data_IF_706302896310
#
_entry.id   IF_706302896310
#
_cell.length_a   1.000
_cell.length_b   1.000
_cell.length_c   1.000
_cell.angle_alpha   90.00
_cell.angle_beta   90.00
_cell.angle_gamma   90.00
#
_symmetry.space_group_name_H-M   'P 1'
#
loop_
_entity.id
_entity.type
_entity.pdbx_description
1 polymer ?
#
# COMPACT_ATOMS: atom_id res chain seq x y z
N UNK A 1 -18.81 19.18 7.66
CA UNK A 1 -17.65 18.48 7.66
C UNK A 1 -17.68 17.06 6.34
N UNK A 2 -18.90 17.18 6.10
CA UNK A 2 -18.70 15.89 5.05
C UNK A 2 -18.02 17.13 3.58
N UNK A 3 -18.42 18.23 3.66
CA UNK A 3 -17.34 18.84 2.95
C UNK A 3 -15.77 18.95 3.04
N UNK A 4 -15.38 18.97 3.97
CA UNK A 4 -14.14 18.85 4.23
C UNK A 4 -13.93 17.26 3.70
N UNK A 5 -14.50 16.08 3.90
CA UNK A 5 -14.13 15.20 3.34
C UNK A 5 -13.84 15.14 1.50
N UNK A 6 -14.82 15.01 1.55
CA UNK A 6 -15.10 15.45 0.00
C UNK A 6 -14.05 16.14 -0.79
N UNK A 7 -14.06 17.55 -0.31
CA UNK A 7 -12.76 18.41 -0.55
C UNK A 7 -11.72 17.39 -0.99
N UNK A 8 -11.00 16.54 0.51
CA UNK A 8 -9.74 16.27 0.41
C UNK A 8 -9.75 15.26 -0.75
N UNK A 9 -10.90 14.12 -0.83
CA UNK A 9 -11.68 13.56 -2.08
C UNK A 9 -11.18 14.08 -3.19
N UNK A 10 -11.81 14.90 -4.01
CA UNK A 10 -11.96 15.99 -4.93
C UNK A 10 -10.12 16.57 -4.92
N UNK A 11 -9.40 16.39 -4.01
CA UNK A 11 -8.25 16.98 -4.23
C UNK A 11 -7.32 16.19 -5.11
N UNK A 12 -7.55 15.02 -5.10
CA UNK A 12 -6.61 13.80 -5.92
C UNK A 12 -7.27 13.81 -7.11
N UNK A 13 -5.60 14.19 -7.88
CA UNK A 13 -6.29 14.21 -9.43
C UNK A 13 -6.08 12.87 -10.20
N UNK A 14 -6.71 12.91 -11.76
CA UNK A 14 -6.73 11.83 -12.18
C UNK A 14 -5.89 10.98 -12.76
N UNK A 15 -4.75 11.84 -12.51
CA UNK A 15 -2.99 11.41 -12.55
C UNK A 15 -2.72 10.47 -11.59
N UNK A 16 -2.88 11.30 -10.34
CA UNK A 16 -2.90 10.36 -8.85
C UNK A 16 -3.57 9.09 -8.70
N UNK A 17 -4.67 9.12 -9.48
CA UNK A 17 -5.47 8.20 -9.34
C UNK A 17 -5.19 7.01 -9.97
N UNK A 18 -4.42 7.14 -11.70
CA UNK A 18 -4.02 6.51 -12.42
C UNK A 18 -2.73 5.86 -11.85
N UNK A 19 -1.91 6.54 -11.38
CA UNK A 19 -0.54 5.86 -10.77
C UNK A 19 -0.92 4.61 -9.65
N UNK A 20 -1.74 5.52 -9.09
CA UNK A 20 -2.01 5.03 -7.34
C UNK A 20 -2.33 3.62 -8.03
N UNK A 21 -3.28 3.10 -9.01
CA UNK A 21 -4.03 1.91 -9.38
C UNK A 21 -2.80 1.20 -10.30
N UNK A 22 -2.24 1.65 -11.06
CA UNK A 22 -0.91 1.00 -11.56
C UNK A 22 -0.01 0.18 -10.47
N UNK A 23 0.91 1.64 -9.37
CA UNK A 23 1.07 1.27 -8.69
C UNK A 23 0.58 -0.01 -7.47
N UNK A 24 -0.42 0.17 -7.16
CA UNK A 24 -1.45 -1.24 -6.77
C UNK A 24 -1.25 -2.36 -7.43
N UNK A 25 -1.65 -2.43 -8.43
CA UNK A 25 -1.49 -3.30 -9.39
C UNK A 25 0.07 -4.46 -9.32
N UNK A 26 1.07 -3.53 -9.71
CA UNK A 26 2.16 -4.14 -9.97
C UNK A 26 3.28 -4.13 -9.03
N UNK A 27 2.69 -3.75 -7.93
CA UNK A 27 3.41 -3.89 -6.55
C UNK A 27 2.67 -5.19 -5.72
N UNK A 28 1.08 -5.04 -5.78
CA UNK A 28 0.73 -6.47 -5.34
C UNK A 28 1.01 -7.65 -6.48
N UNK A 29 1.27 -7.29 -7.20
CA UNK A 29 1.85 -8.74 -8.22
C UNK A 29 3.90 -8.91 -7.52
N UNK A 30 4.03 -8.32 -7.43
CA UNK A 30 5.36 -8.13 -7.22
C UNK A 30 5.48 -8.57 -5.47
N UNK A 31 4.74 -8.84 -4.88
CA UNK A 31 4.60 -9.29 -3.31
C UNK A 31 3.61 -10.54 -3.45
N UNK A 32 2.72 -10.72 -4.22
CA UNK A 32 2.54 -12.36 -4.51
C UNK A 32 4.11 -13.05 -5.13
N UNK A 33 4.94 -12.55 -5.41
CA UNK A 33 6.02 -13.37 -5.58
C UNK A 33 6.72 -13.30 -4.84
N UNK A 34 7.46 -12.54 -4.40
CA UNK A 34 8.36 -12.12 -3.17
C UNK A 34 8.09 -12.32 -1.80
N UNK A 35 6.73 -11.47 -1.79
CA UNK A 35 6.35 -11.17 0.06
C UNK A 35 6.74 -12.26 0.68
N UNK A 36 6.39 -13.79 0.84
CA UNK A 36 6.30 -14.73 1.80
C UNK A 36 8.45 -15.06 2.06
N UNK A 37 8.84 -14.49 1.38
CA UNK A 37 10.43 -14.65 0.89
C UNK A 37 11.07 -13.35 1.99
N UNK A 38 10.12 -12.09 1.68
CA UNK A 38 11.16 -10.98 2.57
C UNK A 38 10.17 -11.06 4.13
N UNK A 39 8.96 -11.65 4.56
CA UNK A 39 8.47 -11.64 5.66
C UNK A 39 8.84 -13.40 6.14
N UNK A 40 9.48 -14.40 5.59
CA UNK A 40 9.19 -15.59 6.54
C UNK A 40 8.13 -16.29 6.51
N UNK A 41 7.24 -16.43 4.94
CA UNK A 41 6.37 -17.27 4.68
C UNK A 41 4.76 -16.39 5.02
N UNK A 42 5.13 -15.19 5.68
CA UNK A 42 3.34 -14.66 5.40
C UNK A 42 2.97 -14.18 3.93
N UNK A 43 1.81 -14.11 4.26
CA UNK A 43 0.86 -13.73 2.67
C UNK A 43 0.61 -12.10 2.95
N UNK A 44 1.31 -11.08 2.15
CA UNK A 44 1.36 -10.00 2.10
C UNK A 44 0.41 -9.62 0.86
N UNK A 45 -0.40 -8.69 1.14
CA UNK A 45 -1.86 -8.09 0.27
C UNK A 45 -1.47 -6.43 0.28
N UNK A 46 -1.06 -5.83 -0.97
CA UNK A 46 -1.78 -4.39 -0.89
C UNK A 46 -2.86 -4.10 -0.99
N UNK A 47 -3.21 -3.21 -0.19
CA UNK A 47 -4.84 -2.61 -0.29
C UNK A 47 -5.33 -1.75 -0.85
N UNK A 48 -4.15 -0.60 -0.39
CA UNK A 48 -4.65 0.88 -0.67
C UNK A 48 -2.69 1.74 -1.06
N UNK A 49 -2.61 2.27 -1.96
CA UNK A 49 -1.65 2.72 -2.73
C UNK A 49 -2.03 4.20 -2.30
N UNK A 50 -1.56 5.71 -1.92
CA UNK A 50 -1.58 6.98 -2.02
C UNK A 50 -0.94 7.48 -2.12
N UNK A 51 -0.93 8.74 -3.32
CA UNK A 51 -0.11 9.54 -3.96
C UNK A 51 -0.06 10.57 -3.86
N UNK A 52 1.18 10.95 -3.37
CA UNK A 52 1.52 12.95 -2.90
C UNK A 52 0.61 13.62 -4.28
N UNK A 53 0.24 14.68 -3.81
CA UNK A 53 0.16 15.48 -5.11
C UNK A 53 1.40 15.92 -6.20
N UNK A 54 2.62 15.85 -5.79
CA UNK A 54 3.49 16.07 -6.33
C UNK A 54 4.29 14.76 -6.92
N UNK A 55 3.57 13.84 -6.69
CA UNK A 55 4.10 12.41 -6.93
C UNK A 55 5.04 12.04 -6.51
N UNK A 56 5.51 12.21 -5.74
CA UNK A 56 7.04 12.06 -5.00
C UNK A 56 7.36 11.07 -3.92
N UNK A 57 5.76 11.35 -3.11
CA UNK A 57 5.89 10.25 -2.03
C UNK A 57 4.54 9.10 -2.32
N UNK A 58 4.71 7.91 -2.42
CA UNK A 58 3.61 6.52 -2.12
C UNK A 58 3.44 6.16 -0.94
N UNK A 59 2.03 6.49 -0.10
CA UNK A 59 1.98 5.61 1.07
C UNK A 59 1.49 4.29 0.45
N UNK A 60 1.91 3.21 1.34
CA UNK A 60 1.50 1.59 0.37
C UNK A 60 1.06 1.03 1.78
N UNK A 61 -0.18 1.16 2.18
CA UNK A 61 -1.07 0.11 3.03
C UNK A 61 -0.75 -1.58 2.43
N UNK A 62 -0.52 -2.57 3.52
CA UNK A 62 -0.71 -4.06 3.53
C UNK A 62 -1.38 -4.54 4.78
N UNK A 63 -1.84 -5.75 3.96
CA UNK A 63 -2.36 -6.50 5.10
C UNK A 63 -1.88 -7.76 5.04
N UNK A 64 -1.48 -7.63 6.65
CA UNK A 64 -0.43 -9.08 6.38
C UNK A 64 -0.28 -10.15 7.05
N UNK A 65 -0.87 -11.65 6.46
CA UNK A 65 -1.37 -12.59 7.10
C UNK A 65 -0.13 -13.63 7.30
N UNK A 66 -0.39 -14.11 8.93
CA UNK A 66 -0.69 -14.14 9.64
C UNK A 66 -0.66 -12.66 10.69
N UNK A 67 -1.49 -12.37 11.35
CA UNK A 67 -1.37 -11.35 12.05
C UNK A 67 -0.46 -10.88 13.16
N UNK A 68 -0.20 -12.00 13.76
CA UNK A 68 1.08 -12.73 14.41
C UNK A 68 2.36 -12.29 13.85
N UNK A 69 3.55 -11.21 14.77
CA UNK A 69 4.66 -10.99 13.70
C UNK A 69 3.94 -9.95 12.68
N UNK A 70 3.05 -9.42 12.36
CA UNK A 70 2.75 -8.68 11.23
C UNK A 70 3.93 -7.20 11.16
N UNK A 71 4.00 -7.15 12.85
CA UNK A 71 4.99 -5.64 12.44
C UNK A 71 6.49 -5.95 12.40
N UNK A 72 6.79 -6.90 12.58
CA UNK A 72 8.18 -7.02 11.77
C UNK A 72 8.57 -7.85 10.36
N UNK A 73 7.48 -8.48 9.83
CA UNK A 73 7.00 -8.39 8.38
C UNK A 73 7.21 -6.87 8.03
N UNK A 74 6.67 -6.18 8.39
CA UNK A 74 6.34 -4.61 7.88
C UNK A 74 7.69 -3.95 7.86
N UNK A 75 8.33 -4.09 9.12
CA UNK A 75 9.77 -3.45 9.22
C UNK A 75 10.72 -4.36 8.46
N UNK A 76 10.46 -5.48 7.61
CA UNK A 76 11.68 -5.83 6.92
C UNK A 76 11.27 -5.67 5.27
N UNK A 77 10.01 -5.69 5.08
CA UNK A 77 9.43 -4.93 3.83
C UNK A 77 10.12 -3.58 3.94
N UNK A 78 10.25 -2.79 5.29
CA UNK A 78 10.17 -1.33 5.09
C UNK A 78 11.76 -1.05 5.11
N UNK A 79 12.81 -2.22 5.21
CA UNK A 79 14.30 -2.07 5.60
C UNK A 79 14.45 -2.32 3.56
N UNK A 80 13.78 -2.61 2.89
CA UNK A 80 13.58 -2.56 1.38
C UNK A 80 12.60 -2.19 0.48
N UNK A 81 12.55 -0.78 1.14
CA UNK A 81 12.00 0.27 0.04
C UNK A 81 12.61 0.61 -1.34
N UNK A 82 13.87 0.47 -0.86
CA UNK A 82 14.77 1.11 -2.43
C UNK A 82 14.23 -0.47 -3.18
N UNK A 83 14.77 -1.16 -2.80
CA UNK A 83 14.65 -2.85 -3.88
C UNK A 83 13.05 -2.26 -4.39
N UNK A 84 12.02 -2.45 -3.68
CA UNK A 84 10.42 -2.23 -3.99
C UNK A 84 10.28 -1.34 -5.43
N UNK A 85 11.18 -0.27 -5.08
CA UNK A 85 11.48 1.55 -5.72
C UNK A 85 12.12 1.20 -7.38
N UNK A 86 13.32 0.44 -7.11
CA UNK A 86 14.07 -0.09 -7.98
C UNK A 86 13.21 -1.02 -9.41
N UNK A 87 12.66 -1.96 -8.42
CA UNK A 87 11.90 -3.47 -9.23
C UNK A 87 10.43 -2.15 -9.74
N UNK A 88 9.80 -1.30 -9.19
CA UNK A 88 8.49 -0.72 -10.12
C UNK A 88 8.91 0.23 -11.10
N UNK A 89 10.68 1.01 -11.06
CA UNK A 89 11.55 1.54 -12.19
C UNK A 89 11.43 0.86 -13.32
N UNK A 90 11.81 -0.69 -13.26
CA UNK A 90 11.88 -1.25 -14.14
C UNK A 90 10.60 -1.89 -15.15
N UNK A 91 9.58 -2.35 -13.82
CA UNK A 91 7.77 -2.42 -14.62
C UNK A 91 7.86 -1.06 -15.24
N UNK A 92 7.66 0.18 -14.68
CA UNK A 92 7.08 0.85 -15.01
C UNK A 92 7.86 2.46 -16.12
N UNK A 93 9.06 1.90 -16.64
CA UNK A 93 9.93 3.20 -16.71
C UNK A 93 9.28 3.54 -18.29
N UNK A 94 8.60 2.80 -19.03
CA UNK A 94 7.33 3.42 -19.99
C UNK A 94 6.43 4.53 -19.74
N UNK A 95 5.69 4.09 -18.16
CA UNK A 95 4.56 4.46 -18.13
C UNK A 95 5.00 5.78 -17.26
N UNK A 96 5.74 5.75 -16.19
CA UNK A 96 5.94 6.41 -15.02
C UNK A 96 7.33 7.30 -15.26
N UNK A 97 7.44 8.43 -15.89
CA UNK A 97 8.99 9.26 -15.86
C UNK A 97 10.18 9.05 -14.25
N UNK A 98 9.15 9.05 -13.15
CA UNK A 98 9.75 9.38 -11.87
C UNK A 98 8.91 8.25 -10.95
N UNK A 99 9.44 7.73 -10.40
CA UNK A 99 8.44 6.28 -8.83
C UNK A 99 8.93 6.89 -7.78
N UNK A 100 7.59 7.11 -7.45
CA UNK A 100 7.79 7.82 -5.74
C UNK A 100 8.65 7.23 -4.60
N UNK A 101 8.75 7.71 -3.82
CA UNK A 101 9.45 6.87 -2.31
C UNK A 101 8.32 6.47 -2.01
N UNK A 102 8.80 4.89 -1.60
CA UNK A 102 7.67 4.13 -1.26
C UNK A 102 7.73 3.77 0.78
N UNK A 103 6.30 4.42 1.47
CA UNK A 103 6.10 4.14 2.86
C UNK A 103 5.22 3.30 2.74
N UNK A 104 5.60 2.23 3.56
CA UNK A 104 4.78 0.81 4.12
C UNK A 104 4.11 0.91 5.33
N UNK A 105 2.55 0.97 5.04
CA UNK A 105 1.70 0.92 6.57
C UNK A 105 1.39 -0.61 6.45
N UNK A 106 0.58 -1.09 7.81
CA UNK A 106 -0.12 -1.83 8.08
C UNK A 106 -1.43 -1.07 8.08
N UNK A 107 -2.30 -2.28 6.80
CA UNK A 107 -3.89 -1.89 6.84
C UNK A 107 -4.55 -2.50 7.83
N UNK A 108 -4.97 -2.18 8.83
CA UNK A 108 -6.01 -2.88 10.16
C UNK A 108 -7.39 -2.31 9.76
N UNK A 109 -7.54 -1.88 8.79
CA UNK A 109 -9.21 -1.68 8.36
C UNK A 109 -9.95 -2.29 8.78
N UNK A 110 -9.59 -3.72 8.30
CA UNK A 110 -10.75 -5.53 8.60
C UNK A 110 -10.59 -4.99 9.99
N UNK A 111 -10.00 -5.39 10.91
CA UNK A 111 -9.93 -5.37 12.38
C UNK A 111 -10.59 -4.84 12.89
N UNK A 112 -10.46 -3.39 12.43
CA UNK A 112 -11.75 -2.04 12.83
C UNK A 112 -12.72 -2.60 12.49
N UNK A 113 -13.33 -3.16 11.20
CA UNK A 113 -14.55 -3.46 10.91
C UNK A 113 -15.38 -4.66 11.81
N UNK A 114 -14.01 -5.70 12.09
CA UNK A 114 -14.41 -6.42 12.57
C UNK A 114 -15.19 -6.03 14.21
N UNK A 115 -14.45 -5.55 14.79
CA UNK A 115 -14.46 -4.75 16.29
C UNK A 115 -15.96 -4.44 16.03
N UNK A 116 -15.90 -3.24 14.81
CA UNK A 116 -17.61 -2.66 14.92
C UNK A 116 -18.44 -4.05 15.05
N UNK A 117 -18.42 -5.09 14.22
CA UNK A 117 -19.49 -5.97 13.80
C UNK A 117 -19.60 -6.47 15.14
N UNK A 118 -18.73 -7.15 15.87
CA UNK A 118 -18.88 -7.85 17.08
C UNK A 118 -19.90 -6.91 18.08
N UNK A 119 -19.47 -5.31 17.93
CA UNK A 119 -20.14 -4.72 18.95
C UNK A 119 -21.84 -4.69 18.58
N UNK A 120 -21.66 -4.67 17.42
CA UNK A 120 -23.48 -4.46 17.01
C UNK A 120 -23.91 -5.59 16.95
N UNK A 121 -23.32 -6.78 17.19
CA UNK A 121 -24.22 -8.04 17.36
C UNK A 121 -24.40 -8.43 18.84
N UNK A 122 -23.61 -7.53 19.51
CA UNK A 122 -24.40 -7.81 20.97
C UNK A 122 -25.06 -6.30 21.46
#
# INVERSE_FOLDING_TARGET
MLLKKRTFAQMTTTRQNKVSRLLQKELGEYFQRIGSEITGGKMVTVTVVRISPDLGVARVYLSIFPAEGAQEALQSISEKAGLFRREMGKRLRNQLRHIPEFTFFLDDSLDYIDRIDNLLKE
#
